data_IF_837742395903
#
_entry.id   IF_837742395903
#
_cell.length_a   1.000
_cell.length_b   1.000
_cell.length_c   1.000
_cell.angle_alpha   90.00
_cell.angle_beta   90.00
_cell.angle_gamma   90.00
#
_symmetry.space_group_name_H-M   'P 1'
#
loop_
_entity.id
_entity.type
_entity.pdbx_description
1 polymer ?
#
# COMPACT_ATOMS: atom_id res chain seq x y z
N UNK A 1 48.68 -14.04 -60.88
CA UNK A 1 47.48 -14.15 -59.97
C UNK A 1 47.48 -14.97 -58.87
N UNK A 2 47.94 -13.80 -57.88
CA UNK A 2 47.60 -14.23 -56.07
C UNK A 2 46.17 -14.37 -55.91
N UNK A 3 45.43 -15.76 -55.93
CA UNK A 3 44.15 -15.74 -55.19
C UNK A 3 44.28 -16.43 -53.96
N UNK A 4 43.79 -14.85 -52.70
CA UNK A 4 43.73 -15.67 -51.46
C UNK A 4 42.54 -16.09 -50.80
N UNK A 5 42.56 -17.51 -50.84
CA UNK A 5 41.80 -18.12 -50.32
C UNK A 5 41.45 -17.60 -49.08
N UNK A 6 40.34 -16.96 -48.44
CA UNK A 6 40.06 -16.76 -47.33
C UNK A 6 39.20 -18.26 -46.29
N UNK A 7 40.25 -18.36 -45.45
CA UNK A 7 39.51 -19.98 -44.48
C UNK A 7 38.19 -19.42 -44.28
N UNK A 8 37.32 -20.36 -44.44
CA UNK A 8 35.86 -20.04 -44.24
C UNK A 8 36.22 -20.39 -42.33
N UNK A 9 35.85 -19.80 -40.95
CA UNK A 9 35.91 -19.62 -39.73
C UNK A 9 34.30 -19.93 -39.78
N UNK A 10 34.21 -21.04 -39.28
CA UNK A 10 32.98 -21.46 -38.42
C UNK A 10 32.29 -21.01 -37.09
N UNK A 11 33.41 -20.36 -36.66
CA UNK A 11 33.26 -20.49 -35.21
C UNK A 11 32.57 -18.63 -34.56
N UNK A 12 32.39 -18.30 -35.62
CA UNK A 12 32.25 -16.75 -35.61
C UNK A 12 30.50 -17.12 -35.44
N UNK A 13 30.25 -18.28 -36.38
CA UNK A 13 28.81 -18.99 -36.30
C UNK A 13 27.64 -19.32 -34.30
N UNK A 14 28.52 -19.45 -33.77
CA UNK A 14 28.42 -19.77 -32.65
C UNK A 14 28.52 -18.86 -31.42
N UNK A 15 28.75 -17.67 -31.99
CA UNK A 15 29.29 -16.55 -30.87
C UNK A 15 27.59 -15.82 -30.79
N UNK A 16 27.36 -15.56 -31.81
CA UNK A 16 25.44 -14.96 -31.15
C UNK A 16 24.64 -16.07 -30.64
N UNK A 17 24.80 -17.58 -30.92
CA UNK A 17 23.80 -17.81 -29.68
C UNK A 17 24.57 -18.05 -28.26
N UNK A 18 25.71 -18.18 -28.23
CA UNK A 18 26.40 -18.12 -26.92
C UNK A 18 26.16 -17.18 -25.85
N UNK A 19 26.29 -15.65 -26.83
CA UNK A 19 25.68 -14.46 -26.45
C UNK A 19 23.93 -14.19 -25.72
N UNK A 20 23.36 -15.05 -26.37
CA UNK A 20 21.90 -15.28 -26.48
C UNK A 20 21.29 -16.07 -25.83
N UNK A 21 21.86 -16.87 -25.41
CA UNK A 21 22.16 -18.50 -24.08
C UNK A 21 21.51 -17.20 -22.95
N UNK A 22 23.35 -16.92 -22.49
CA UNK A 22 24.34 -16.14 -21.69
C UNK A 22 22.63 -15.08 -21.16
N UNK A 23 22.30 -14.03 -22.13
CA UNK A 23 21.59 -13.27 -22.22
C UNK A 23 19.88 -13.64 -21.26
N UNK A 24 19.95 -14.48 -21.87
CA UNK A 24 18.34 -15.71 -21.71
C UNK A 24 19.17 -16.43 -20.14
N UNK A 25 20.01 -16.66 -19.54
CA UNK A 25 19.97 -17.16 -18.49
C UNK A 25 19.65 -16.04 -17.27
N UNK A 26 20.96 -14.80 -17.51
CA UNK A 26 20.63 -13.57 -17.12
C UNK A 26 19.38 -13.20 -16.71
N UNK A 27 18.69 -13.14 -17.75
CA UNK A 27 17.66 -12.59 -17.77
C UNK A 27 16.57 -13.25 -16.90
N UNK A 28 16.53 -14.57 -17.24
CA UNK A 28 15.88 -15.66 -16.83
C UNK A 28 15.67 -15.63 -15.16
N UNK A 29 17.05 -15.36 -14.57
CA UNK A 29 17.02 -15.79 -13.29
C UNK A 29 16.59 -14.49 -12.38
N UNK A 30 16.55 -13.58 -12.83
CA UNK A 30 16.31 -12.00 -12.65
C UNK A 30 14.99 -11.91 -12.84
N UNK A 31 14.29 -12.49 -13.68
CA UNK A 31 13.25 -12.44 -13.57
C UNK A 31 11.73 -13.12 -12.17
N UNK A 32 13.06 -14.02 -11.53
CA UNK A 32 12.28 -14.92 -10.56
C UNK A 32 12.90 -14.46 -9.41
N UNK A 33 14.05 -13.77 -9.46
CA UNK A 33 14.59 -13.43 -8.06
C UNK A 33 15.39 -11.72 -8.02
N UNK A 34 14.61 -11.45 -9.33
CA UNK A 34 14.99 -9.86 -8.61
C UNK A 34 14.00 -9.31 -8.13
N UNK A 35 13.78 -7.80 -7.98
CA UNK A 35 13.39 -6.75 -7.14
C UNK A 35 11.96 -6.78 -7.79
N UNK A 36 11.84 -6.73 -8.93
CA UNK A 36 10.54 -6.80 -9.77
C UNK A 36 10.03 -8.07 -9.85
N UNK A 37 10.77 -9.70 -9.66
CA UNK A 37 10.73 -10.34 -10.70
C UNK A 37 9.17 -10.98 -9.41
N UNK A 38 8.71 -12.22 -10.22
CA UNK A 38 7.32 -13.06 -9.57
C UNK A 38 7.17 -12.87 -7.94
N UNK A 39 8.74 -13.47 -7.20
CA UNK A 39 8.48 -13.70 -5.45
C UNK A 39 8.28 -12.26 -5.33
N UNK A 40 8.74 -10.76 -5.60
CA UNK A 40 8.57 -9.51 -5.18
C UNK A 40 7.61 -9.15 -5.45
N UNK A 41 6.80 -9.52 -6.49
CA UNK A 41 5.10 -9.44 -7.01
C UNK A 41 4.46 -9.50 -5.62
N UNK A 42 4.57 -11.26 -5.42
CA UNK A 42 3.74 -11.59 -4.11
C UNK A 42 3.87 -10.69 -2.67
N UNK A 43 5.33 -10.24 -2.40
CA UNK A 43 5.31 -9.52 -1.10
C UNK A 43 4.69 -8.25 -1.66
N UNK A 44 4.85 -7.44 -2.79
CA UNK A 44 3.98 -6.51 -2.97
C UNK A 44 2.57 -6.40 -2.54
N UNK A 45 1.55 -7.68 -3.38
CA UNK A 45 0.49 -7.70 -3.22
C UNK A 45 -0.07 -7.96 -1.73
N UNK A 46 0.69 -8.65 -0.79
CA UNK A 46 0.30 -8.78 0.33
C UNK A 46 0.66 -7.29 0.95
N UNK A 47 1.22 -6.50 0.54
CA UNK A 47 1.65 -4.88 1.20
C UNK A 47 0.48 -4.07 0.73
N UNK A 48 0.26 -4.58 -0.65
CA UNK A 48 -1.27 -3.92 -0.80
C UNK A 48 -2.00 -3.94 -0.26
N UNK A 49 -2.85 -5.71 0.00
CA UNK A 49 -3.81 -5.80 0.76
C UNK A 49 -3.56 -5.46 2.26
N UNK A 50 -2.62 -5.38 3.01
CA UNK A 50 -2.31 -4.69 4.53
C UNK A 50 -2.72 -3.29 4.35
N UNK A 51 -2.24 -2.52 3.44
CA UNK A 51 -2.42 -0.97 3.67
C UNK A 51 -4.01 -0.61 2.73
N UNK A 52 -4.77 -1.17 2.08
CA UNK A 52 -6.00 -1.23 1.79
C UNK A 52 -6.61 -1.49 3.07
N UNK A 53 -6.38 -2.76 4.25
CA UNK A 53 -7.43 -3.04 5.10
C UNK A 53 -7.24 -1.37 5.91
N UNK A 54 -5.57 -1.16 6.58
CA UNK A 54 -5.11 0.20 7.07
C UNK A 54 -5.91 1.25 6.62
N UNK A 55 -6.10 1.35 5.46
CA UNK A 55 -6.90 2.45 4.58
C UNK A 55 -8.36 2.81 5.01
N UNK A 56 -8.62 1.09 4.96
CA UNK A 56 -10.57 1.10 5.43
C UNK A 56 -10.55 1.61 6.31
N UNK A 57 -9.79 1.27 7.42
CA UNK A 57 -10.25 1.65 8.91
C UNK A 57 -9.97 3.09 9.27
N UNK A 58 -9.15 3.87 8.33
CA UNK A 58 -8.57 5.26 8.53
C UNK A 58 -9.71 5.90 7.90
N UNK A 59 -10.70 5.43 7.14
CA UNK A 59 -11.74 6.23 6.27
C UNK A 59 -12.40 6.20 7.02
N UNK A 60 -13.01 4.99 7.60
CA UNK A 60 -14.34 4.98 8.36
C UNK A 60 -14.14 5.98 9.94
N UNK A 61 -13.34 5.59 10.43
CA UNK A 61 -12.74 7.16 11.68
C UNK A 61 -12.57 8.09 11.04
N UNK A 62 -12.22 8.69 9.64
CA UNK A 62 -12.28 9.53 9.30
C UNK A 62 -14.14 10.28 8.93
N UNK A 63 -14.60 9.35 8.52
CA UNK A 63 -16.31 9.74 8.02
C UNK A 63 -16.73 9.84 9.00
N UNK A 64 -16.47 8.61 10.68
CA UNK A 64 -17.24 9.24 11.88
C UNK A 64 -16.73 10.67 12.43
N UNK A 65 -15.62 11.06 12.39
CA UNK A 65 -15.37 12.30 12.93
C UNK A 65 -15.86 13.52 11.84
N UNK A 66 -15.90 13.38 10.33
CA UNK A 66 -16.62 14.16 9.96
C UNK A 66 -18.33 14.61 10.17
N UNK A 67 -18.59 13.21 10.51
CA UNK A 67 -20.21 13.48 11.01
C UNK A 67 -20.72 14.09 12.72
N UNK A 68 -19.61 14.12 13.39
CA UNK A 68 -19.19 14.69 14.30
C UNK A 68 -19.16 16.40 14.24
N UNK A 69 -18.26 16.34 13.32
CA UNK A 69 -17.93 17.66 12.95
C UNK A 69 -19.11 18.62 12.44
N UNK A 70 -19.88 17.51 11.20
CA UNK A 70 -21.05 18.49 10.71
C UNK A 70 -22.49 18.47 11.73
N UNK A 71 -22.52 17.64 12.58
CA UNK A 71 -23.41 17.57 13.41
C UNK A 71 -22.83 19.05 14.88
N UNK A 72 -21.81 19.29 14.65
CA UNK A 72 -21.29 20.57 15.07
C UNK A 72 -21.32 22.04 14.29
N UNK A 73 -21.46 21.67 13.52
CA UNK A 73 -21.70 23.01 12.65
C UNK A 73 -22.81 23.90 12.54
N UNK A 74 -22.51 25.02 12.16
CA UNK A 74 -23.65 26.31 11.96
C UNK A 74 -24.65 25.68 10.84
N UNK A 75 -25.94 25.77 11.59
CA UNK A 75 -27.14 25.45 10.71
C UNK A 75 -27.67 23.67 10.98
N UNK A 76 -26.56 23.05 11.30
CA UNK A 76 -26.61 21.75 11.79
C UNK A 76 -26.50 21.30 13.38
N UNK A 77 -26.35 22.00 13.75
CA UNK A 77 -26.07 22.04 15.28
C UNK A 77 -26.80 21.09 16.00
N UNK A 78 -26.35 20.33 16.38
CA UNK A 78 -27.27 19.32 17.36
C UNK A 78 -27.23 19.48 18.84
N UNK A 79 -28.21 19.70 19.80
CA UNK A 79 -28.08 20.44 21.08
C UNK A 79 -27.65 19.42 21.95
N UNK A 80 -28.11 17.98 22.09
CA UNK A 80 -27.71 16.65 22.58
C UNK A 80 -26.10 17.08 22.81
N UNK A 81 -25.85 16.93 21.40
CA UNK A 81 -24.20 16.49 21.51
C UNK A 81 -23.25 17.88 21.85
N UNK A 82 -23.87 18.90 22.10
CA UNK A 82 -23.80 19.90 22.34
C UNK A 82 -23.67 20.14 23.96
N UNK A 83 -24.94 19.25 24.55
CA UNK A 83 -24.70 19.53 26.18
C UNK A 83 -23.89 18.77 26.20
N UNK A 84 -23.83 17.52 25.65
CA UNK A 84 -22.79 16.31 25.99
C UNK A 84 -21.25 16.77 25.70
N UNK A 85 -20.32 17.87 24.88
CA UNK A 85 -19.50 17.66 25.12
C UNK A 85 -18.80 18.88 26.03
N UNK A 86 -19.95 19.80 26.28
CA UNK A 86 -19.75 20.59 27.09
C UNK A 86 -19.39 20.20 28.20
N UNK A 87 -20.20 19.40 29.31
CA UNK A 87 -20.35 18.73 30.13
C UNK A 87 -19.06 17.65 30.29
N UNK A 88 -18.77 17.09 29.09
CA UNK A 88 -17.28 16.73 29.10
C UNK A 88 -15.82 16.90 29.31
N UNK A 89 -16.11 18.39 28.49
CA UNK A 89 -15.05 19.57 28.81
C UNK A 89 -15.15 20.13 29.78
N UNK A 90 -16.09 20.23 30.74
CA UNK A 90 -16.35 21.10 32.36
C UNK A 90 -15.87 19.70 33.63
N UNK A 91 -15.82 18.50 32.79
CA UNK A 91 -16.06 17.63 33.95
C UNK A 91 -17.24 17.46 35.18
N UNK A 92 -18.60 17.57 34.47
CA UNK A 92 -19.16 17.82 35.47
C UNK A 92 -20.15 16.65 34.95
N UNK A 93 -21.21 15.91 35.46
CA UNK A 93 -22.28 14.65 35.46
C UNK A 93 -23.36 15.44 36.55
N UNK A 94 -24.65 14.99 36.29
CA UNK A 94 -25.38 14.74 37.21
C UNK A 94 -25.51 13.66 38.27
N UNK A 95 -26.05 13.52 39.62
CA UNK A 95 -25.94 12.71 40.50
C UNK A 95 -26.67 11.27 39.94
N UNK A 96 -27.61 11.29 39.05
CA UNK A 96 -28.24 10.37 38.52
C UNK A 96 -27.64 9.63 37.30
N UNK A 97 -26.57 10.50 36.70
CA UNK A 97 -25.79 10.20 35.55
C UNK A 97 -24.54 9.04 35.79
N UNK A 98 -24.32 8.04 34.68
CA UNK A 98 -23.28 7.02 34.99
C UNK A 98 -22.48 7.21 33.60
N UNK A 99 -21.51 7.98 33.54
CA UNK A 99 -20.52 8.53 32.27
C UNK A 99 -20.08 6.66 31.96
N UNK A 100 -19.83 6.60 30.56
CA UNK A 100 -19.13 5.47 30.19
C UNK A 100 -17.87 5.80 29.16
N UNK A 101 -16.59 5.73 29.46
CA UNK A 101 -15.61 5.97 28.07
C UNK A 101 -15.44 5.04 27.68
N UNK A 102 -16.16 4.91 26.25
CA UNK A 102 -15.66 3.95 25.76
C UNK A 102 -14.18 4.77 24.94
N UNK A 103 -13.24 3.84 25.21
CA UNK A 103 -11.86 3.66 24.82
C UNK A 103 -11.77 3.01 23.45
N UNK A 104 -11.87 4.29 22.48
CA UNK A 104 -12.56 3.65 21.29
C UNK A 104 -10.52 3.57 21.08
N UNK A 105 -9.94 2.41 20.54
CA UNK A 105 -8.25 2.25 20.59
C UNK A 105 -7.93 2.48 19.35
N UNK A 106 -6.99 3.56 19.19
CA UNK A 106 -6.24 3.93 18.12
C UNK A 106 -5.63 2.64 16.91
#
# INVERSE_FOLDING_TARGET
MWTKHHKKRKLGRFVIPAMTVAFLSYFGYHCIHGDYGLRATEAFEHQRVAREKELAVLKTKREHLENQVALLSDGSLDKDMLDEKARYQLNVSRADEIVIFNHYSN
#
